data_IF_886605555517
#
_entry.id   IF_886605555517
#
_cell.length_a   1.000
_cell.length_b   1.000
_cell.length_c   1.000
_cell.angle_alpha   90.00
_cell.angle_beta   90.00
_cell.angle_gamma   90.00
#
_symmetry.space_group_name_H-M   'P 1'
#
loop_
_entity.id
_entity.type
_entity.pdbx_description
1 polymer ?
#
# COMPACT_ATOMS: atom_id res chain seq x y z
N UNK A 1 15.49 -4.47 -7.89
CA UNK A 1 14.35 -4.53 -6.40
C UNK A 1 13.69 -3.16 -6.80
N UNK A 2 12.21 -3.15 -6.52
CA UNK A 2 10.99 -2.63 -7.48
C UNK A 2 10.60 -1.60 -6.37
N UNK A 3 11.32 -1.65 -5.28
CA UNK A 3 10.74 -0.76 -4.09
C UNK A 3 12.47 -0.61 -2.79
N UNK A 4 12.35 0.48 -2.54
CA UNK A 4 13.50 1.09 -1.54
C UNK A 4 13.19 0.88 0.01
N UNK A 5 13.12 -1.11 0.51
CA UNK A 5 11.69 -1.00 1.70
C UNK A 5 13.40 -0.76 2.45
N UNK A 6 14.39 -0.33 2.72
CA UNK A 6 15.45 -0.18 3.65
C UNK A 6 14.88 1.49 3.94
N UNK A 7 14.84 2.07 3.26
CA UNK A 7 14.45 3.75 3.06
C UNK A 7 13.11 3.83 3.74
N UNK A 8 12.18 3.00 3.38
CA UNK A 8 10.61 2.85 3.68
C UNK A 8 10.97 2.90 4.83
N UNK A 9 11.53 1.98 5.71
CA UNK A 9 11.56 1.28 7.21
C UNK A 9 12.68 2.22 8.00
N UNK A 10 12.93 3.49 7.43
CA UNK A 10 14.06 3.98 8.39
C UNK A 10 13.13 5.58 8.11
N UNK A 11 12.17 6.06 7.07
CA UNK A 11 11.76 6.97 7.25
C UNK A 11 10.08 6.66 8.11
N UNK A 12 10.31 5.43 8.65
CA UNK A 12 8.59 5.08 9.72
C UNK A 12 9.58 5.05 10.91
N UNK A 13 10.56 4.53 10.85
CA UNK A 13 11.19 4.75 12.43
C UNK A 13 11.63 5.96 12.91
N UNK A 14 11.74 7.48 12.03
CA UNK A 14 11.68 8.32 12.08
C UNK A 14 10.23 9.08 12.37
N UNK A 15 9.51 8.95 11.71
CA UNK A 15 8.04 9.47 12.00
C UNK A 15 7.50 8.82 12.94
N UNK A 16 7.82 7.85 13.41
CA UNK A 16 7.48 6.84 14.91
C UNK A 16 8.10 7.68 15.89
N UNK A 17 9.33 7.91 16.11
CA UNK A 17 9.86 8.77 16.53
C UNK A 17 9.93 10.28 16.94
N UNK A 18 8.72 10.87 16.03
CA UNK A 18 8.45 12.08 16.27
C UNK A 18 9.22 13.10 15.14
N UNK A 19 9.80 12.70 14.38
CA UNK A 19 10.76 13.30 13.63
C UNK A 19 10.40 13.11 12.32
N UNK A 20 10.65 14.25 11.35
CA UNK A 20 9.86 14.61 10.00
C UNK A 20 10.83 14.04 8.84
N UNK A 21 10.44 13.51 7.82
CA UNK A 21 11.08 13.12 7.07
C UNK A 21 11.14 13.53 5.32
N UNK A 22 11.73 14.08 4.58
CA UNK A 22 11.84 13.90 3.37
C UNK A 22 11.84 13.13 2.18
N UNK A 23 10.63 12.75 1.95
CA UNK A 23 9.89 11.53 1.01
C UNK A 23 10.24 12.06 -0.38
N UNK A 24 11.07 10.73 -1.25
CA UNK A 24 11.48 11.00 -2.46
C UNK A 24 10.01 10.66 -3.48
N UNK A 25 9.69 12.15 -4.51
CA UNK A 25 9.22 11.62 -5.32
C UNK A 25 8.94 10.81 -6.39
N UNK A 26 8.50 9.62 -7.30
CA UNK A 26 8.27 9.16 -7.96
C UNK A 26 8.18 9.53 -9.46
N UNK A 27 9.01 9.67 -10.70
CA UNK A 27 8.21 10.23 -11.58
C UNK A 27 7.81 9.18 -12.46
N UNK A 28 6.65 8.62 -12.75
CA UNK A 28 6.10 7.79 -13.80
C UNK A 28 6.61 7.45 -14.71
N UNK A 29 6.71 8.64 -15.68
CA UNK A 29 7.07 8.68 -17.00
C UNK A 29 8.93 8.95 -17.31
N UNK A 30 9.39 8.67 -16.18
CA UNK A 30 10.50 8.42 -16.32
C UNK A 30 11.36 7.26 -15.81
N UNK A 31 10.13 6.38 -14.75
CA UNK A 31 10.81 5.38 -14.51
C UNK A 31 11.68 5.69 -13.20
N UNK A 32 11.78 6.76 -12.55
CA UNK A 32 12.93 6.74 -11.86
C UNK A 32 12.61 7.84 -10.31
N UNK A 33 13.24 8.05 -9.54
CA UNK A 33 13.33 9.40 -8.44
C UNK A 33 13.51 10.31 -9.43
N UNK A 34 12.06 11.40 -9.00
CA UNK A 34 12.57 12.96 -9.59
C UNK A 34 13.26 13.68 -8.27
N UNK A 35 13.79 14.89 -8.84
CA UNK A 35 14.27 15.85 -7.91
C UNK A 35 13.63 16.23 -6.75
N UNK A 36 12.76 15.91 -7.20
CA UNK A 36 11.45 16.82 -5.77
C UNK A 36 11.36 15.59 -4.90
N UNK A 37 11.30 16.20 -3.43
CA UNK A 37 10.99 15.49 -2.28
C UNK A 37 9.89 16.37 -1.98
N UNK A 38 9.20 15.28 -0.91
CA UNK A 38 7.60 15.57 0.28
C UNK A 38 8.65 15.51 1.59
N UNK A 39 8.01 16.68 1.98
CA UNK A 39 8.47 16.80 3.18
C UNK A 39 6.88 16.37 3.93
N UNK A 40 7.01 15.20 5.47
CA UNK A 40 5.68 14.56 5.77
C UNK A 40 6.53 15.02 7.41
N UNK A 41 4.72 15.74 8.32
CA UNK A 41 5.32 15.73 9.44
C UNK A 41 4.86 14.22 10.19
N UNK A 42 5.16 13.92 11.22
CA UNK A 42 5.01 13.22 12.56
C UNK A 42 3.22 13.15 12.41
N UNK A 43 2.36 12.04 12.41
CA UNK A 43 1.06 12.23 12.36
C UNK A 43 0.40 11.15 13.57
N UNK A 44 -0.49 11.60 14.17
CA UNK A 44 -0.92 10.33 15.64
C UNK A 44 -1.24 8.85 14.95
N UNK A 45 -1.39 9.34 13.43
CA UNK A 45 -2.04 7.90 12.65
C UNK A 45 -1.30 8.50 11.39
N UNK A 46 -0.72 6.69 10.96
CA UNK A 46 0.28 6.47 9.40
C UNK A 46 -0.31 5.46 9.23
N UNK A 47 -1.02 5.51 7.36
CA UNK A 47 -1.32 4.74 7.00
C UNK A 47 -0.12 4.67 5.84
N UNK A 48 0.31 2.95 5.73
CA UNK A 48 0.95 2.55 4.67
C UNK A 48 0.47 2.12 3.92
N UNK A 49 0.19 2.18 2.82
CA UNK A 49 -0.72 1.47 1.62
C UNK A 49 0.51 0.85 0.54
N UNK A 50 0.02 -0.56 0.07
CA UNK A 50 1.22 -0.80 -1.32
C UNK A 50 0.56 -2.60 -1.00
N UNK A 51 1.22 -2.87 -2.15
CA UNK A 51 1.12 -4.60 -2.16
C UNK A 51 1.80 -5.44 -2.06
N UNK A 52 3.58 -5.04 -1.25
CA UNK A 52 4.09 -5.83 -0.63
C UNK A 52 4.30 -5.02 0.52
N UNK A 53 3.31 -4.35 1.58
CA UNK A 53 3.79 -3.88 2.74
C UNK A 53 4.41 -5.43 4.06
N UNK A 54 3.27 -6.35 3.53
CA UNK A 54 2.88 -7.48 4.47
C UNK A 54 3.74 -8.33 4.13
N UNK A 55 4.68 -8.44 3.24
CA UNK A 55 5.59 -9.29 2.36
C UNK A 55 6.74 -9.21 3.14
N UNK A 56 7.09 -8.45 3.44
CA UNK A 56 8.26 -7.44 4.08
C UNK A 56 8.49 -7.57 5.54
N UNK A 57 9.28 -8.67 6.35
CA UNK A 57 9.24 -8.91 7.66
C UNK A 57 9.59 -7.59 8.61
N UNK A 58 10.48 -7.03 8.21
CA UNK A 58 10.83 -5.98 9.16
C UNK A 58 10.00 -4.86 9.33
N UNK A 59 8.80 -4.73 7.91
CA UNK A 59 7.98 -3.39 7.58
C UNK A 59 6.55 -4.11 8.62
N UNK A 60 6.62 -5.36 8.65
CA UNK A 60 5.55 -5.73 9.57
C UNK A 60 5.78 -5.51 10.85
N UNK A 61 6.93 -5.77 11.74
CA UNK A 61 7.65 -5.96 13.13
C UNK A 61 7.54 -4.08 13.27
N UNK A 62 7.12 -3.11 12.52
CA UNK A 62 6.66 -1.63 12.46
C UNK A 62 5.19 -1.28 12.34
N UNK A 63 4.33 -2.22 11.79
CA UNK A 63 3.38 -2.26 12.09
C UNK A 63 2.15 -2.13 13.20
N UNK A 64 1.80 -1.42 13.75
CA UNK A 64 0.79 -1.32 15.83
C UNK A 64 -1.14 -2.30 14.68
N UNK A 65 -1.37 -2.57 13.28
CA UNK A 65 -1.94 -2.60 12.64
C UNK A 65 -1.62 -3.37 11.29
N UNK A 66 -2.26 -4.20 10.72
CA UNK A 66 -2.02 -4.91 9.65
C UNK A 66 -3.07 -5.35 8.81
N UNK A 67 -3.40 -4.89 7.93
CA UNK A 67 -4.61 -4.92 7.05
C UNK A 67 -4.55 -5.53 5.73
N UNK A 68 -4.89 -7.05 5.46
CA UNK A 68 -5.02 -7.14 4.09
C UNK A 68 -6.44 -6.83 3.41
N UNK A 69 -6.06 -6.12 2.58
CA UNK A 69 -7.27 -6.31 1.47
C UNK A 69 -7.66 -7.38 0.42
N UNK A 70 -8.40 -7.90 0.55
CA UNK A 70 -8.67 -8.89 -0.64
C UNK A 70 -10.18 -8.92 -1.35
N UNK A 71 -9.54 -9.08 -2.76
CA UNK A 71 -10.79 -8.92 -3.53
C UNK A 71 -10.24 -10.58 -4.60
N UNK A 72 -11.45 -10.71 -5.25
CA UNK A 72 -10.96 -11.89 -6.51
C UNK A 72 -10.31 -11.59 -7.49
N UNK A 73 -9.55 -12.26 -8.24
CA UNK A 73 -8.24 -12.26 -9.01
C UNK A 73 -9.01 -11.74 -10.51
N UNK A 74 -10.43 -12.14 -10.62
CA UNK A 74 -10.94 -11.48 -11.65
C UNK A 74 -11.47 -10.37 -11.66
N UNK A 75 -11.81 -9.63 -10.05
CA UNK A 75 -12.33 -8.15 -10.21
C UNK A 75 -11.34 -7.14 -9.75
N UNK A 76 -10.02 -7.77 -9.76
CA UNK A 76 -8.48 -7.39 -10.01
C UNK A 76 -7.68 -7.13 -11.32
N UNK A 77 -8.11 -7.89 -12.08
CA UNK A 77 -7.86 -7.61 -13.67
C UNK A 77 -8.81 -7.21 -14.14
N UNK A 78 -10.22 -7.02 -13.81
CA UNK A 78 -11.04 -6.25 -14.76
C UNK A 78 -10.77 -4.46 -14.47
N UNK A 79 -10.33 -4.63 -13.18
CA UNK A 79 -10.22 -3.26 -12.46
C UNK A 79 -8.70 -2.52 -12.83
N UNK A 80 -8.08 -3.75 -13.55
CA UNK A 80 -6.47 -3.20 -13.82
C UNK A 80 -6.74 -2.88 -15.38
N UNK A 81 -7.30 -3.68 -15.62
CA UNK A 81 -7.64 -3.82 -17.24
C UNK A 81 -8.53 -2.09 -17.51
N UNK A 82 -9.52 -1.66 -16.86
CA UNK A 82 -10.43 -0.59 -16.91
C UNK A 82 -9.16 0.53 -16.70
N UNK A 83 -8.65 0.92 -15.69
CA UNK A 83 -7.96 2.25 -15.61
C UNK A 83 -6.42 2.12 -16.69
N UNK A 84 -5.77 0.65 -16.73
CA UNK A 84 -4.69 0.97 -17.48
C UNK A 84 -4.91 1.18 -18.98
N UNK A 85 -6.27 0.87 -19.53
CA UNK A 85 -6.54 1.22 -21.15
C UNK A 85 -7.18 2.88 -20.53
N UNK A 86 -8.22 2.61 -20.06
CA UNK A 86 -8.86 4.40 -20.21
C UNK A 86 -8.08 5.69 -19.29
N UNK A 87 -7.18 5.20 -18.22
CA UNK A 87 -6.38 6.24 -17.64
C UNK A 87 -5.04 6.39 -18.08
N UNK A 88 -4.40 5.37 -18.26
CA UNK A 88 -3.13 5.18 -18.84
C UNK A 88 -3.02 5.14 -19.89
N UNK A 89 -3.54 4.64 -20.94
CA UNK A 89 -3.44 5.05 -22.31
C UNK A 89 -2.50 3.73 -23.07
N UNK A 90 -2.74 2.71 -22.01
CA UNK A 90 -2.21 1.52 -22.95
C UNK A 90 -2.53 0.38 -23.53
N UNK A 91 -2.36 -0.13 -24.19
CA UNK A 91 -2.99 -1.52 -24.94
C UNK A 91 -3.74 -2.93 -24.48
N UNK A 92 -4.95 -3.28 -24.48
CA UNK A 92 -5.56 -4.18 -24.12
C UNK A 92 -4.65 -4.92 -24.44
N UNK A 93 -4.13 -6.04 -25.10
CA UNK A 93 -2.64 -6.57 -25.27
C UNK A 93 -1.67 -6.48 -24.25
N UNK A 94 -1.16 -5.32 -24.29
CA UNK A 94 -0.05 -5.21 -23.36
C UNK A 94 -0.25 -5.51 -21.80
N UNK A 95 -1.74 -5.13 -21.44
CA UNK A 95 -2.18 -5.11 -20.40
C UNK A 95 -1.92 -6.29 -19.92
N UNK A 96 -2.91 -7.42 -20.47
CA UNK A 96 -3.07 -8.78 -20.41
C UNK A 96 -1.39 -9.89 -20.76
N UNK A 97 -0.84 -9.55 -21.50
CA UNK A 97 0.56 -9.65 -21.26
C UNK A 97 1.15 -9.45 -20.41
N UNK A 98 1.81 -8.41 -19.87
CA UNK A 98 2.04 -8.40 -18.38
C UNK A 98 1.45 -8.89 -17.06
N UNK A 99 0.27 -9.24 -17.18
CA UNK A 99 -0.42 -9.66 -16.14
C UNK A 99 0.11 -11.02 -15.91
N UNK A 100 0.27 -11.64 -17.30
CA UNK A 100 0.82 -13.36 -17.04
C UNK A 100 2.10 -13.77 -16.86
N UNK A 101 2.86 -12.21 -17.59
CA UNK A 101 4.29 -13.00 -18.02
C UNK A 101 4.40 -12.43 -16.34
N UNK A 102 4.01 -11.35 -15.56
CA UNK A 102 4.68 -10.34 -14.11
C UNK A 102 3.75 -10.84 -13.00
N UNK A 103 2.57 -9.84 -13.40
CA UNK A 103 1.56 -9.44 -12.64
C UNK A 103 0.65 -11.25 -11.58
N UNK A 104 0.30 -11.83 -11.95
CA UNK A 104 -0.12 -12.66 -11.67
C UNK A 104 1.61 -13.73 -10.82
N UNK A 105 2.05 -14.35 -11.39
CA UNK A 105 2.95 -14.77 -10.73
C UNK A 105 3.85 -14.40 -9.20
N UNK A 106 3.66 -13.13 -9.73
CA UNK A 106 4.62 -12.30 -8.38
C UNK A 106 3.38 -12.14 -7.33
N UNK A 107 2.39 -12.00 -7.53
CA UNK A 107 1.20 -12.36 -6.83
C UNK A 107 0.90 -13.27 -6.14
N UNK A 108 1.30 -14.49 -6.92
CA UNK A 108 1.04 -15.64 -5.89
C UNK A 108 2.21 -15.87 -5.43
N UNK A 109 3.42 -15.52 -6.11
CA UNK A 109 4.80 -15.43 -4.78
C UNK A 109 4.80 -14.77 -3.45
N UNK A 110 4.46 -13.43 -3.42
CA UNK A 110 4.52 -12.24 -3.03
C UNK A 110 3.37 -12.26 -2.04
N UNK A 111 2.44 -11.47 -2.86
CA UNK A 111 1.05 -11.18 -2.45
C UNK A 111 0.20 -12.01 -1.52
N UNK A 112 0.00 -12.58 -2.24
CA UNK A 112 -1.03 -13.74 -1.60
C UNK A 112 -0.71 -14.46 -0.30
N UNK A 113 0.62 -14.84 -0.62
CA UNK A 113 1.22 -15.46 1.15
C UNK A 113 1.19 -14.50 2.04
N UNK A 114 1.41 -13.30 2.08
CA UNK A 114 1.37 -12.62 2.63
C UNK A 114 0.46 -12.03 3.84
N UNK A 115 -0.82 -12.37 2.96
CA UNK A 115 -2.22 -12.54 3.93
C UNK A 115 -2.06 -12.95 5.13
N UNK A 116 -1.24 -13.87 5.22
CA UNK A 116 -0.99 -14.86 6.53
C UNK A 116 -0.07 -13.71 7.71
N UNK A 117 -0.19 -12.94 7.49
CA UNK A 117 0.45 -11.38 8.46
C UNK A 117 -0.21 -10.61 8.66
N UNK A 118 -1.45 -10.41 7.69
CA UNK A 118 -2.22 -9.40 8.66
C UNK A 118 -3.29 -10.05 9.88
N UNK A 119 -3.66 -8.67 10.81
CA UNK A 119 -4.43 -9.24 11.95
C UNK A 119 -6.24 -9.12 11.57
N UNK A 120 -6.39 -8.44 10.08
CA UNK A 120 -7.66 -8.49 9.54
C UNK A 120 -7.68 -8.85 7.95
N UNK A 121 -8.44 -9.42 7.60
CA UNK A 121 -8.59 -9.53 6.27
C UNK A 121 -9.97 -8.57 5.94
N UNK A 122 -9.82 -7.87 4.74
CA UNK A 122 -11.59 -7.17 4.36
C UNK A 122 -12.17 -8.00 3.12
N UNK A 123 -12.92 -8.38 3.08
CA UNK A 123 -13.47 -8.84 1.87
C UNK A 123 -13.89 -7.97 0.97
N UNK A 124 -14.03 -8.13 -0.37
CA UNK A 124 -14.44 -6.99 -1.42
C UNK A 124 -14.19 -5.75 -1.42
N UNK A 125 -13.09 -5.89 -0.96
CA UNK A 125 -11.80 -4.29 -1.08
C UNK A 125 -12.36 -3.52 -0.58
N UNK A 126 -12.52 -1.96 -1.34
CA UNK A 126 -12.89 -0.81 -0.89
C UNK A 126 -14.79 -0.35 -0.81
N UNK A 127 -15.44 -1.86 -1.22
CA UNK A 127 -16.48 -1.56 -1.69
C UNK A 127 -17.64 -2.40 -0.48
N UNK A 128 -16.36 -2.69 0.63
CA UNK A 128 -16.69 -3.19 1.86
C UNK A 128 -17.11 -1.91 2.71
N UNK A 129 -18.26 -1.31 2.99
CA UNK A 129 -18.64 -0.33 3.46
C UNK A 129 -18.60 -0.52 5.05
N UNK A 130 -19.27 -1.43 5.77
CA UNK A 130 -18.92 -1.87 6.60
C UNK A 130 -17.47 -2.10 7.76
N UNK A 131 -16.79 -2.62 6.77
CA UNK A 131 -15.53 -3.04 7.51
C UNK A 131 -15.00 -1.48 7.31
N UNK A 132 -15.46 -0.89 6.50
CA UNK A 132 -14.69 0.67 6.22
C UNK A 132 -14.78 1.52 7.24
N UNK A 133 -16.30 1.46 7.58
CA UNK A 133 -17.08 2.36 8.91
C UNK A 133 -16.22 2.28 9.83
N UNK A 134 -15.87 0.74 10.29
CA UNK A 134 -15.24 0.06 11.37
C UNK A 134 -13.98 0.60 11.18
N UNK A 135 -13.36 0.60 10.52
CA UNK A 135 -11.76 1.39 10.25
C UNK A 135 -11.73 2.91 11.01
N UNK A 136 -12.91 3.11 10.09
CA UNK A 136 -12.80 4.97 10.01
C UNK A 136 -13.15 5.42 11.28
N UNK A 137 -13.82 4.74 12.35
CA UNK A 137 -14.19 4.64 13.43
C UNK A 137 -13.29 4.84 14.65
N UNK A 138 -12.38 3.57 14.64
CA UNK A 138 -11.24 2.96 15.55
C UNK A 138 -9.79 4.46 15.24
N UNK A 139 -10.02 4.65 13.64
CA UNK A 139 -8.53 5.66 13.79
C UNK A 139 -9.20 6.70 14.15
N UNK A 140 -10.38 7.28 14.21
CA UNK A 140 -11.05 8.50 14.91
C UNK A 140 -10.80 8.09 16.29
N UNK A 141 -10.56 7.64 16.88
CA UNK A 141 -10.97 7.14 18.48
C UNK A 141 -9.17 7.17 18.89
N UNK A 142 -8.45 6.62 17.50
CA UNK A 142 -6.57 7.07 18.13
C UNK A 142 -6.20 8.09 18.10
N UNK A 143 -6.82 8.83 17.10
CA UNK A 143 -6.48 10.53 17.26
C UNK A 143 -6.64 11.04 17.83
N UNK A 144 -8.25 10.86 18.28
CA UNK A 144 -9.02 11.44 19.39
C UNK A 144 -7.68 11.15 21.16
N UNK A 145 -7.14 10.20 21.06
CA UNK A 145 -6.48 9.61 22.49
C UNK A 145 -4.93 10.35 22.19
N UNK A 146 -4.62 10.24 20.94
CA UNK A 146 -3.26 11.33 20.76
C UNK A 146 -3.43 12.36 21.26
N UNK A 147 -4.45 13.70 21.05
CA UNK A 147 -4.78 14.98 21.41
C UNK A 147 -4.71 14.88 22.58
N UNK A 148 -5.18 14.09 23.40
CA UNK A 148 -5.73 14.21 25.03
C UNK A 148 -4.29 14.11 25.71
N UNK A 149 -3.40 13.90 25.38
CA UNK A 149 -1.92 13.64 25.62
C UNK A 149 -1.21 14.66 25.88
#
# INVERSE_FOLDING_TARGET
>A
DAFDNDLLIQHLKELKAGRAIDCPVYDYANHNRSSEVQHIEPAPVLIVEGILPLAEPELCSLFDYKIYVDTDADERILRRILRDVKERGRSLDSVIAQYRATVKPMHEAFVEPSKRNADIIIPNGGENGPAIEMLAHHIRSLIQKANLR
#
